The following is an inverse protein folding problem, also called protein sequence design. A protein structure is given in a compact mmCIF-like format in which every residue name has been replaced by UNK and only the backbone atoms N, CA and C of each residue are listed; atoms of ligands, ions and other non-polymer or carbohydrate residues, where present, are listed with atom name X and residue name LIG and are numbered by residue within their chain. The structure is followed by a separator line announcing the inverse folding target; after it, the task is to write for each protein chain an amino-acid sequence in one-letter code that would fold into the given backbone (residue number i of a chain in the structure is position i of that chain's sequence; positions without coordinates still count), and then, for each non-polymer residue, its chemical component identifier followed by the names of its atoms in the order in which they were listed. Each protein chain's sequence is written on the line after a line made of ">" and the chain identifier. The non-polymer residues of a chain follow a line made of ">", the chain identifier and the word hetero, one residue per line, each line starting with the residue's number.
data_IF_878410418940
#
_entry.id   IF_878410418940
#
_cell.length_a   1.000
_cell.length_b   1.000
_cell.length_c   1.000
_cell.angle_alpha   90.00
_cell.angle_beta   90.00
_cell.angle_gamma   90.00
#
_symmetry.space_group_name_H-M   'P 1'
#
loop_
_entity.id
_entity.type
_entity.pdbx_description
1 polymer ?
#
# COMPACT_ATOMS: atom_id res chain seq x y z
N UNK A 1 -8.45 -18.33 20.83
CA UNK A 1 -8.49 -17.94 18.89
C UNK A 1 -8.71 -19.02 18.25
N UNK A 2 -9.98 -18.91 17.06
CA UNK A 2 -9.54 -20.05 16.35
C UNK A 2 -9.85 -19.30 14.64
N UNK A 3 -8.99 -19.76 13.53
CA UNK A 3 -9.35 -19.35 12.29
C UNK A 3 -8.49 -18.47 11.77
N UNK A 4 -7.93 -18.22 10.51
CA UNK A 4 -6.70 -17.97 9.82
C UNK A 4 -6.94 -16.17 9.03
N UNK A 5 -5.60 -15.91 9.46
CA UNK A 5 -5.31 -14.29 8.80
C UNK A 5 -4.65 -14.96 7.34
N UNK A 6 -5.32 -14.26 6.25
CA UNK A 6 -4.47 -14.34 5.06
C UNK A 6 -3.75 -12.75 4.73
N UNK A 7 -2.75 -12.74 4.09
CA UNK A 7 -1.85 -11.88 3.20
C UNK A 7 -1.09 -11.44 4.23
N UNK A 8 -0.71 -11.65 5.38
CA UNK A 8 0.27 -10.97 6.08
C UNK A 8 1.52 -10.77 6.14
N UNK A 9 2.05 -9.91 6.15
CA UNK A 9 3.44 -9.20 6.67
C UNK A 9 4.03 -9.54 7.56
N UNK A 10 4.86 -10.65 7.53
CA UNK A 10 5.82 -10.83 8.62
C UNK A 10 4.98 -12.10 8.94
N UNK A 11 3.91 -13.35 8.54
CA UNK A 11 3.21 -14.16 9.25
C UNK A 11 3.67 -15.01 9.47
N UNK A 12 5.23 -15.38 8.85
CA UNK A 12 6.20 -16.50 9.52
C UNK A 12 7.23 -16.35 10.29
N UNK A 13 7.75 -14.77 9.94
CA UNK A 13 8.94 -14.32 10.72
C UNK A 13 8.63 -13.51 11.72
N UNK A 14 7.67 -13.31 11.95
CA UNK A 14 7.41 -11.45 13.43
C UNK A 14 7.29 -12.73 13.95
N UNK A 15 7.97 -11.91 15.73
CA UNK A 15 7.87 -12.11 16.89
C UNK A 15 6.12 -11.95 17.59
N UNK A 16 5.54 -11.03 17.38
CA UNK A 16 4.52 -10.71 18.08
C UNK A 16 3.68 -10.29 16.60
N UNK A 17 2.24 -10.92 16.71
CA UNK A 17 1.26 -10.46 16.16
C UNK A 17 -0.09 -9.32 16.81
N UNK A 18 -0.62 -8.70 16.25
CA UNK A 18 -1.71 -7.26 16.45
C UNK A 18 -2.84 -8.52 16.00
N UNK A 19 -3.71 -9.44 16.73
CA UNK A 19 -4.37 -9.52 16.40
C UNK A 19 -6.10 -8.83 16.72
N UNK A 20 -6.79 -8.61 15.86
CA UNK A 20 -8.54 -8.14 15.58
C UNK A 20 -8.99 -9.93 15.58
N UNK A 21 -9.83 -9.73 17.14
CA UNK A 21 -10.73 -10.73 17.36
C UNK A 21 -12.17 -10.51 17.25
N UNK A 22 -13.08 -11.66 17.09
CA UNK A 22 -14.32 -11.21 17.23
C UNK A 22 -14.88 -11.84 18.69
N UNK A 23 -14.93 -11.28 19.67
CA UNK A 23 -15.02 -11.65 21.19
C UNK A 23 -17.14 -11.29 21.18
N UNK A 24 -17.63 -10.41 20.45
CA UNK A 24 -19.09 -10.25 20.81
C UNK A 24 -19.91 -10.55 19.06
N UNK A 25 -21.05 -10.30 19.18
CA UNK A 25 -21.95 -10.53 18.48
C UNK A 25 -21.69 -10.02 17.02
N UNK A 26 -22.55 -11.02 15.89
CA UNK A 26 -21.99 -10.61 14.37
C UNK A 26 -22.26 -9.57 14.36
N UNK A 27 -22.32 -8.62 13.41
CA UNK A 27 -22.31 -7.40 12.81
C UNK A 27 -22.22 -5.98 14.05
N UNK A 28 -22.05 -6.28 15.20
CA UNK A 28 -21.52 -5.49 16.16
C UNK A 28 -20.15 -5.00 16.12
N UNK A 29 -20.24 -3.46 15.93
CA UNK A 29 -18.69 -3.18 15.97
C UNK A 29 -18.07 -2.51 17.18
N UNK A 30 -18.42 -2.90 18.45
CA UNK A 30 -18.05 -3.51 19.49
C UNK A 30 -18.25 -4.93 20.14
N UNK A 31 -18.35 -5.84 19.00
CA UNK A 31 -17.89 -6.95 19.13
C UNK A 31 -16.27 -7.35 18.72
N UNK A 32 -15.47 -6.63 18.21
CA UNK A 32 -14.26 -7.00 18.46
C UNK A 32 -13.10 -6.49 19.07
N UNK A 33 -12.27 -7.20 19.62
CA UNK A 33 -11.00 -7.05 20.25
C UNK A 33 -9.96 -7.25 19.99
N UNK A 34 -9.17 -6.46 20.58
CA UNK A 34 -7.20 -6.70 19.77
C UNK A 34 -6.37 -7.20 20.79
N UNK A 35 -5.62 -8.27 20.35
CA UNK A 35 -4.82 -8.98 20.86
C UNK A 35 -3.25 -9.09 20.43
N UNK A 36 -2.72 -8.60 21.28
CA UNK A 36 -0.86 -9.00 21.03
C UNK A 36 -0.66 -10.24 21.36
N UNK A 37 -0.24 -11.15 20.40
CA UNK A 37 0.02 -12.77 20.51
C UNK A 37 1.42 -12.67 20.16
N UNK A 38 2.12 -13.11 21.26
CA UNK A 38 3.43 -14.07 20.50
C UNK A 38 3.50 -15.45 19.88
N UNK A 39 4.61 -15.42 19.29
CA UNK A 39 4.80 -16.27 18.25
C UNK A 39 4.56 -17.91 19.03
N UNK A 40 5.36 -17.98 20.12
CA UNK A 40 5.36 -18.78 20.92
C UNK A 40 4.48 -19.36 21.73
N UNK A 41 2.94 -18.97 21.07
CA UNK A 41 1.73 -19.26 21.98
C UNK A 41 1.40 -20.57 21.72
N UNK A 42 0.83 -21.24 21.97
CA UNK A 42 0.81 -22.71 21.30
C UNK A 42 -0.57 -22.14 20.61
N UNK A 43 -0.92 -22.92 19.74
CA UNK A 43 -1.79 -22.87 18.72
C UNK A 43 -2.29 -21.47 17.35
N UNK A 44 -0.82 -20.81 17.80
CA UNK A 44 -0.60 -20.05 16.51
C UNK A 44 0.76 -20.33 15.96
N UNK A 45 0.89 -20.24 14.40
CA UNK A 45 1.53 -21.21 13.54
C UNK A 45 1.45 -20.22 11.99
N UNK A 46 2.96 -19.92 11.34
CA UNK A 46 2.52 -19.49 10.20
C UNK A 46 2.44 -20.36 8.91
N UNK A 47 1.48 -20.18 8.13
CA UNK A 47 0.73 -20.87 6.92
C UNK A 47 1.80 -20.91 5.81
N UNK A 48 1.02 -20.85 4.64
CA UNK A 48 1.69 -20.79 3.53
C UNK A 48 2.08 -19.48 2.97
N UNK A 49 3.65 -19.38 2.41
CA UNK A 49 3.74 -18.23 2.16
C UNK A 49 3.71 -18.19 0.64
N UNK A 50 3.38 -16.59 0.38
CA UNK A 50 2.74 -16.25 -0.48
C UNK A 50 4.05 -15.66 -2.23
N UNK A 51 3.77 -16.33 -3.15
CA UNK A 51 4.74 -16.09 -4.34
C UNK A 51 3.75 -14.70 -5.12
N UNK A 52 4.23 -13.90 -4.80
CA UNK A 52 3.33 -12.37 -5.41
C UNK A 52 4.19 -11.79 -6.52
N UNK A 53 3.06 -11.09 -7.32
CA UNK A 53 3.87 -10.43 -8.63
C UNK A 53 4.79 -9.63 -8.35
N UNK A 54 4.58 -8.24 -7.28
CA UNK A 54 5.57 -7.59 -6.67
C UNK A 54 5.87 -7.63 -5.38
N UNK A 55 6.43 -6.64 -4.22
CA UNK A 55 7.13 -6.72 -3.47
C UNK A 55 7.66 -7.78 -2.74
N UNK A 56 7.88 -8.50 -3.74
CA UNK A 56 9.02 -9.98 -3.25
C UNK A 56 9.76 -9.83 -2.01
N UNK A 57 10.53 -9.10 -1.55
CA UNK A 57 11.40 -8.78 -0.27
C UNK A 57 10.60 -8.96 0.63
N UNK A 58 9.11 -8.21 0.47
CA UNK A 58 8.22 -8.35 1.72
C UNK A 58 7.75 -9.42 2.26
N UNK A 59 7.69 -10.60 3.01
CA UNK A 59 7.42 -11.73 3.50
C UNK A 59 5.79 -11.36 3.55
N UNK A 60 5.14 -12.80 2.72
CA UNK A 60 3.74 -12.44 3.26
C UNK A 60 3.15 -13.70 3.07
N UNK A 61 2.05 -14.00 4.22
CA UNK A 61 1.56 -15.32 4.80
C UNK A 61 0.50 -15.18 5.10
N UNK A 62 -0.08 -16.70 5.74
CA UNK A 62 -0.67 -17.21 6.19
C UNK A 62 -0.63 -17.20 7.83
N UNK A 63 -1.47 -16.70 9.08
CA UNK A 63 -1.46 -16.15 9.94
C UNK A 63 -2.44 -17.49 10.45
N UNK A 64 -1.74 -18.50 11.17
CA UNK A 64 -3.40 -20.22 11.34
C UNK A 64 -3.19 -19.93 13.36
N UNK A 65 -4.82 -19.88 13.93
CA UNK A 65 -4.51 -20.15 15.00
C UNK A 65 -5.92 -21.36 15.42
N UNK A 66 -5.22 -22.02 15.82
CA UNK A 66 -5.65 -23.02 16.41
C UNK A 66 -5.93 -23.84 17.66
N UNK A 67 -6.79 -23.41 18.34
CA UNK A 67 -7.46 -23.59 19.91
C UNK A 67 -6.52 -22.52 20.74
N UNK A 68 -5.58 -21.35 19.83
CA UNK A 68 -4.81 -20.18 20.71
C UNK A 68 -5.42 -19.54 21.79
N UNK A 69 -4.99 -20.36 22.84
CA UNK A 69 -5.27 -19.81 24.25
C UNK A 69 -4.51 -18.60 24.48
N UNK A 70 -5.32 -17.10 24.56
CA UNK A 70 -4.28 -16.00 25.06
C UNK A 70 -4.94 -15.76 26.38
N UNK A 71 -3.87 -15.10 27.41
CA UNK A 71 -4.17 -14.51 28.63
C UNK A 71 -5.00 -12.66 28.51
N UNK A 72 -6.22 -12.49 29.61
CA UNK A 72 -6.85 -11.17 29.28
C UNK A 72 -5.84 -10.25 29.49
N UNK A 73 -4.51 -9.66 29.91
CA UNK A 73 -3.47 -9.58 29.81
C UNK A 73 -2.63 -9.17 28.37
N UNK A 74 -3.13 -9.69 27.17
CA UNK A 74 -2.43 -9.50 25.94
C UNK A 74 -3.72 -8.90 25.19
N UNK A 75 -4.51 -8.03 25.95
CA UNK A 75 -5.80 -7.29 25.34
C UNK A 75 -5.34 -5.91 24.99
N UNK A 76 -5.23 -5.32 24.08
CA UNK A 76 -4.58 -3.84 23.67
C UNK A 76 -5.62 -2.91 23.46
N UNK A 77 -5.94 -2.47 24.78
CA UNK A 77 -6.97 -1.48 25.12
C UNK A 77 -7.34 -1.81 25.99
N UNK A 78 -9.19 -1.66 25.59
CA UNK A 78 -10.56 -2.54 25.84
C UNK A 78 -10.90 -3.21 25.26
N UNK A 79 -11.91 -4.47 26.05
CA UNK A 79 -12.77 -5.40 25.43
C UNK A 79 -13.83 -4.43 24.74
N UNK A 80 -13.99 -4.86 23.22
CA UNK A 80 -14.79 -3.77 22.30
C UNK A 80 -14.34 -2.97 21.30
N UNK A 81 -12.68 -2.35 21.63
CA UNK A 81 -12.19 -1.56 20.78
C UNK A 81 -11.37 -1.30 19.61
N UNK A 82 -11.64 -2.78 19.12
CA UNK A 82 -10.67 -3.44 18.18
C UNK A 82 -10.91 -2.56 16.95
N UNK A 83 -12.51 -2.57 16.51
CA UNK A 83 -12.88 -1.94 15.31
C UNK A 83 -12.42 -0.74 14.79
N UNK A 84 -12.60 0.54 16.50
CA UNK A 84 -12.06 1.92 16.50
C UNK A 84 -10.73 2.45 16.42
N UNK A 85 -10.01 1.20 16.71
CA UNK A 85 -8.05 1.01 16.99
C UNK A 85 -8.05 0.42 15.54
N UNK A 86 -8.52 0.10 14.68
CA UNK A 86 -8.32 -0.38 13.25
C UNK A 86 -8.73 0.46 12.35
N UNK A 87 -9.66 1.88 12.28
CA UNK A 87 -9.85 2.78 11.59
C UNK A 87 -8.91 3.87 11.73
N UNK A 88 -8.56 4.08 13.52
CA UNK A 88 -7.20 4.82 13.12
C UNK A 88 -5.91 4.13 12.85
N UNK A 89 -5.71 3.58 12.90
CA UNK A 89 -4.62 2.63 12.21
C UNK A 89 -4.85 2.99 10.82
N UNK A 90 -5.45 2.50 10.24
CA UNK A 90 -5.89 2.21 8.53
C UNK A 90 -5.52 3.83 7.94
N UNK A 91 -6.38 4.88 8.95
CA UNK A 91 -5.89 6.10 8.24
C UNK A 91 -4.65 6.85 8.09
N UNK A 92 -3.51 6.32 9.30
CA UNK A 92 -2.16 6.53 9.23
C UNK A 92 -1.82 5.75 7.97
N UNK A 93 -2.23 4.22 7.75
CA UNK A 93 -1.37 2.93 6.98
C UNK A 93 -1.83 3.82 5.28
N UNK A 94 -2.73 4.36 5.35
CA UNK A 94 -3.48 5.29 3.86
C UNK A 94 -2.26 6.15 3.69
N UNK A 95 -1.96 7.19 4.46
CA UNK A 95 -0.40 8.23 4.13
C UNK A 95 0.52 6.81 3.72
N UNK A 96 0.77 6.41 4.64
CA UNK A 96 2.13 5.40 3.94
C UNK A 96 2.18 4.62 2.71
N UNK A 97 0.72 3.91 2.73
CA UNK A 97 1.22 3.53 1.06
C UNK A 97 1.10 4.85 -0.09
N UNK A 98 0.14 5.70 0.76
CA UNK A 98 0.27 6.74 -0.61
C UNK A 98 1.95 7.37 -1.07
N UNK A 99 2.93 7.51 0.29
CA UNK A 99 4.27 7.74 0.27
C UNK A 99 4.68 6.49 -0.31
N UNK A 100 4.72 5.69 -0.49
CA UNK A 100 4.89 4.12 -0.99
C UNK A 100 4.88 4.40 -2.68
N UNK A 101 3.20 4.40 -3.07
CA UNK A 101 2.78 4.85 -4.14
C UNK A 101 3.68 5.76 -5.23
N UNK A 102 4.07 6.90 -4.39
CA UNK A 102 4.37 8.32 -4.77
C UNK A 102 6.06 7.96 -5.14
N UNK A 103 6.75 7.63 -4.11
CA UNK A 103 8.20 6.90 -4.72
C UNK A 103 8.34 5.82 -5.39
N UNK A 104 7.25 5.03 -5.84
CA UNK A 104 7.90 4.19 -6.80
C UNK A 104 7.45 5.24 -8.18
N UNK A 105 6.55 5.82 -7.76
CA UNK A 105 6.50 6.42 -9.33
C UNK A 105 7.76 7.45 -9.84
N UNK A 106 8.27 8.39 -8.56
CA UNK A 106 9.28 9.04 -9.13
C UNK A 106 10.32 8.06 -9.34
N UNK A 107 10.69 6.76 -8.26
CA UNK A 107 12.07 6.07 -9.27
C UNK A 107 11.66 5.31 -10.65
N UNK A 108 10.42 4.89 -11.08
CA UNK A 108 9.95 5.23 -12.57
C UNK A 108 9.84 6.13 -13.47
N UNK A 109 10.24 7.34 -13.38
CA UNK A 109 10.22 8.07 -13.84
C UNK A 109 10.93 8.98 -13.79
N UNK A 110 12.17 9.03 -13.03
CA UNK A 110 14.19 9.32 -12.82
C UNK A 110 14.22 8.39 -13.88
N UNK A 111 14.04 6.85 -14.01
CA UNK A 111 14.65 6.05 -14.79
C UNK A 111 14.00 5.73 -15.91
N UNK A 112 13.08 6.54 -16.26
CA UNK A 112 12.40 6.74 -18.30
C UNK A 112 13.44 8.04 -18.52
N UNK A 113 13.38 9.16 -17.50
CA UNK A 113 13.90 9.99 -17.66
C UNK A 113 15.10 10.23 -18.22
N UNK A 114 16.12 9.57 -17.51
CA UNK A 114 17.49 9.05 -17.72
C UNK A 114 18.25 8.00 -19.01
N UNK A 115 17.27 7.21 -19.11
CA UNK A 115 17.02 6.29 -20.57
C UNK A 115 16.72 7.01 -21.62
N UNK A 116 15.77 7.99 -21.60
CA UNK A 116 15.57 8.58 -22.50
C UNK A 116 16.57 10.21 -23.40
N UNK A 117 16.91 10.24 -22.35
CA UNK A 117 18.50 11.14 -22.54
C UNK A 117 19.52 10.75 -23.36
N UNK A 118 20.07 9.18 -22.72
CA UNK A 118 20.81 8.54 -23.28
C UNK A 118 20.71 7.74 -24.46
N UNK A 119 19.30 7.10 -24.31
CA UNK A 119 19.17 6.27 -25.69
C UNK A 119 18.79 6.74 -27.11
N UNK A 120 19.85 6.46 -27.89
CA UNK A 120 19.63 7.29 -29.49
C UNK A 120 18.93 6.46 -30.36
N UNK A 121 18.02 6.90 -31.12
CA UNK A 121 17.16 6.49 -32.63
C UNK A 121 17.36 7.46 -33.25
N UNK A 122 16.93 7.12 -34.81
CA UNK A 122 16.76 8.24 -35.69
C UNK A 122 17.50 9.42 -35.89
N UNK A 123 18.98 8.94 -35.37
CA UNK A 123 19.66 9.81 -35.23
C UNK A 123 19.80 11.24 -34.06
N UNK A 124 19.09 10.90 -33.23
CA UNK A 124 19.10 11.49 -31.93
C UNK A 124 18.31 11.12 -30.73
N UNK A 125 18.36 11.09 -29.52
CA UNK A 125 18.30 10.75 -28.17
C UNK A 125 16.17 10.73 -28.23
N UNK A 126 15.82 9.92 -27.65
CA UNK A 126 14.41 9.63 -27.83
C UNK A 126 13.81 10.49 -27.18
N UNK A 127 14.53 11.17 -25.88
CA UNK A 127 13.57 12.06 -25.12
C UNK A 127 13.53 13.09 -26.14
N UNK A 128 13.87 13.72 -27.39
CA UNK A 128 13.50 14.65 -28.43
C UNK A 128 12.06 14.04 -29.11
N UNK A 129 11.53 13.07 -29.44
CA UNK A 129 10.53 12.81 -30.13
C UNK A 129 9.11 13.76 -28.99
N UNK A 130 8.09 14.11 -29.68
CA UNK A 130 7.64 14.49 -28.67
C UNK A 130 6.47 13.53 -27.96
N UNK A 131 6.38 12.38 -28.51
CA UNK A 131 5.43 11.55 -27.99
C UNK A 131 6.14 10.89 -26.72
N UNK A 132 7.44 10.66 -26.60
CA UNK A 132 8.67 10.60 -25.30
C UNK A 132 8.25 11.68 -24.64
N UNK A 133 8.48 12.83 -24.72
CA UNK A 133 8.45 13.91 -24.14
C UNK A 133 7.06 14.52 -23.46
N UNK A 134 5.97 14.30 -24.09
CA UNK A 134 4.65 14.11 -23.86
C UNK A 134 4.29 13.08 -22.35
N UNK A 135 5.08 11.91 -22.57
CA UNK A 135 4.93 11.08 -21.60
C UNK A 135 5.42 11.44 -20.71
N UNK A 136 6.58 12.19 -21.10
CA UNK A 136 7.58 12.54 -19.82
C UNK A 136 6.63 13.94 -18.76
N UNK A 137 6.08 14.72 -19.52
CA UNK A 137 5.46 16.01 -18.81
C UNK A 137 4.04 15.14 -18.04
N UNK A 138 3.55 14.31 -18.84
CA UNK A 138 2.03 13.77 -17.81
C UNK A 138 2.45 12.99 -16.92
N UNK A 139 3.66 12.04 -16.64
CA UNK A 139 3.98 11.56 -15.37
C UNK A 139 4.67 12.83 -14.47
N UNK A 140 5.37 13.61 -14.82
CA UNK A 140 5.98 14.67 -14.00
C UNK A 140 4.79 15.41 -13.11
N UNK A 141 3.90 15.85 -14.10
CA UNK A 141 2.51 16.39 -13.50
C UNK A 141 2.04 15.57 -12.54
N UNK A 142 1.60 14.62 -13.05
CA UNK A 142 0.97 13.45 -12.23
C UNK A 142 1.61 13.32 -10.26
N UNK A 143 2.65 13.47 -10.58
CA UNK A 143 3.72 13.08 -9.64
C UNK A 143 3.57 14.13 -8.63
N UNK A 144 4.03 15.74 -8.94
CA UNK A 144 3.72 16.39 -8.71
C UNK A 144 2.20 17.01 -7.82
N UNK A 145 1.05 16.31 -8.92
CA UNK A 145 -0.09 16.58 -8.25
C UNK A 145 -0.40 15.49 -7.27
N UNK A 146 -0.03 14.94 -6.93
CA UNK A 146 0.09 13.27 -5.81
C UNK A 146 0.70 13.69 -4.89
N UNK A 147 2.02 14.20 -4.90
CA UNK A 147 2.84 14.55 -3.32
C UNK A 147 1.98 15.59 -2.88
N UNK A 148 1.41 16.51 -3.75
CA UNK A 148 0.48 17.93 -3.14
C UNK A 148 -0.61 17.76 -2.00
N UNK A 149 -1.28 16.14 -2.55
CA UNK A 149 -2.51 15.45 -1.96
C UNK A 149 -2.12 15.05 -0.86
N UNK A 150 -0.73 14.27 -0.91
CA UNK A 150 -0.02 13.37 -0.14
C UNK A 150 0.61 14.38 1.21
N UNK A 151 1.35 15.55 1.08
CA UNK A 151 1.41 16.33 2.04
C UNK A 151 0.31 17.23 2.57
N UNK A 152 -0.54 17.33 2.15
CA UNK A 152 -2.11 18.16 2.70
C UNK A 152 -2.56 16.90 3.46
N UNK A 153 -2.42 15.61 3.33
CA UNK A 153 -3.05 14.44 4.51
C UNK A 153 -1.88 14.64 5.77
N UNK A 154 -0.99 14.63 5.38
CA UNK A 154 0.30 14.75 6.26
C UNK A 154 0.02 15.96 7.08
N UNK A 155 -0.07 17.37 6.98
CA UNK A 155 0.00 18.09 7.55
C UNK A 155 -1.40 18.40 8.43
N UNK A 156 -2.63 17.74 7.97
CA UNK A 156 -4.00 17.54 8.46
C UNK A 156 -3.68 16.72 9.81
N UNK A 157 -2.61 15.28 9.41
CA UNK A 157 -2.66 14.58 10.69
C UNK A 157 -1.46 15.03 11.59
N UNK A 158 -0.60 16.09 11.40
CA UNK A 158 -0.02 16.54 12.47
C UNK A 158 -0.31 17.56 13.31
N UNK A 159 -1.20 18.22 12.68
CA UNK A 159 -2.26 19.72 13.41
C UNK A 159 -3.23 18.16 14.36
N UNK A 160 -3.06 17.28 14.63
CA UNK A 160 -4.57 16.66 15.50
C UNK A 160 -5.99 16.59 14.38
N UNK A 161 -5.35 17.48 13.11
CA UNK A 161 -7.09 17.58 12.35
C UNK A 161 -7.51 16.14 11.48
N UNK A 162 -8.73 15.83 11.65
CA UNK A 162 -9.21 15.24 10.77
C UNK A 162 -8.59 15.01 9.61
N UNK A 163 -8.19 13.72 8.97
CA UNK A 163 -7.13 13.90 7.69
C UNK A 163 -8.09 12.46 7.15
N UNK A 164 -9.15 11.73 7.48
CA UNK A 164 -9.82 10.75 6.76
C UNK A 164 -10.21 10.96 4.72
N UNK A 165 -11.03 12.21 4.74
CA UNK A 165 -11.25 12.34 3.56
C UNK A 165 -9.79 12.73 2.54
N UNK A 166 -8.70 13.74 3.03
CA UNK A 166 -7.72 14.06 2.41
C UNK A 166 -6.59 12.64 2.64
N UNK A 167 -6.13 11.89 3.41
CA UNK A 167 -5.70 10.82 3.25
C UNK A 167 -6.47 9.49 2.43
N UNK A 168 -7.68 9.51 2.12
CA UNK A 168 -8.26 8.61 1.45
C UNK A 168 -7.82 9.27 -0.15
N UNK A 169 -8.34 10.26 -0.24
CA UNK A 169 -7.76 11.21 -1.84
C UNK A 169 -6.24 10.85 -1.96
N UNK A 170 -5.59 10.92 -1.05
CA UNK A 170 -3.80 11.55 -1.34
C UNK A 170 -3.95 9.57 -1.82
N UNK A 171 -4.19 8.26 -0.91
CA UNK A 171 -3.76 7.05 -1.23
C UNK A 171 -4.35 6.62 -2.39
N UNK A 172 -5.68 7.16 -2.65
CA UNK A 172 -6.30 6.66 -3.98
C UNK A 172 -5.10 7.28 -5.24
N UNK A 173 -5.04 8.61 -5.13
CA UNK A 173 -4.56 9.27 -6.60
C UNK A 173 -2.69 8.64 -6.70
N UNK A 174 -2.21 9.07 -5.65
CA UNK A 174 -1.04 8.20 -5.64
C UNK A 174 -0.53 6.80 -5.64
N UNK A 175 -1.66 6.02 -5.89
CA UNK A 175 -1.87 4.23 -6.05
C UNK A 175 -1.97 4.28 -7.51
N UNK A 176 -3.32 5.10 -8.10
CA UNK A 176 -3.13 5.27 -9.33
C UNK A 176 -2.19 5.66 -10.18
N UNK A 177 -1.87 6.44 -9.47
CA UNK A 177 -0.38 7.56 -10.89
C UNK A 177 0.74 6.59 -10.81
N UNK A 178 1.06 5.73 -9.62
CA UNK A 178 1.73 4.76 -9.59
C UNK A 178 2.34 3.92 -10.70
N UNK A 179 0.47 2.94 -11.10
CA UNK A 179 0.48 2.02 -11.50
C UNK A 179 0.61 2.60 -12.86
N UNK A 180 0.11 3.88 -13.14
CA UNK A 180 0.10 4.29 -14.57
C UNK A 180 1.42 4.88 -15.27
N UNK A 181 2.36 5.73 -13.98
CA UNK A 181 3.79 6.07 -14.21
C UNK A 181 4.75 4.95 -14.39
N UNK A 182 4.58 3.87 -13.55
CA UNK A 182 5.62 2.81 -13.90
C UNK A 182 5.24 2.04 -15.49
N UNK A 183 4.19 1.77 -15.91
CA UNK A 183 3.66 1.44 -16.95
C UNK A 183 4.50 2.68 -18.64
N UNK A 184 3.76 3.34 -18.08
CA UNK A 184 4.93 4.57 -19.36
C UNK A 184 6.02 4.37 -18.99
N UNK A 185 6.82 4.23 -17.58
CA UNK A 185 8.27 3.91 -17.80
C UNK A 185 8.38 2.71 -18.62
N UNK A 186 8.00 1.56 -18.09
CA UNK A 186 8.24 0.06 -18.76
C UNK A 186 8.24 0.31 -20.70
N UNK A 187 6.69 1.21 -20.88
CA UNK A 187 7.29 1.47 -22.36
C UNK A 187 8.15 2.36 -23.28
N UNK A 188 8.23 3.47 -22.70
CA UNK A 188 9.72 4.28 -22.80
C UNK A 188 10.83 3.33 -22.70
N UNK A 189 11.48 2.81 -21.97
CA UNK A 189 11.96 1.79 -22.10
C UNK A 189 12.22 0.83 -23.22
N UNK A 190 10.83 0.63 -23.50
CA UNK A 190 10.63 -0.56 -24.61
C UNK A 190 11.44 -2.02 -24.23
N UNK A 191 11.76 -2.72 -25.20
CA UNK A 191 11.93 -3.81 -24.43
C UNK A 191 13.39 -4.48 -23.43
N UNK A 192 14.02 -3.08 -23.42
CA UNK A 192 14.69 -2.73 -21.96
C UNK A 192 14.04 -2.97 -20.72
N UNK A 193 12.82 -2.20 -20.70
CA UNK A 193 12.25 -2.41 -20.12
C UNK A 193 11.39 -3.29 -19.70
N UNK A 194 11.16 -4.07 -20.04
CA UNK A 194 10.45 -5.58 -20.01
C UNK A 194 11.62 -6.46 -19.46
N UNK A 195 12.96 -6.16 -19.31
CA UNK A 195 13.89 -7.03 -18.54
C UNK A 195 14.59 -6.77 -17.57
N UNK A 196 14.72 -7.52 -16.46
CA UNK A 196 15.06 -7.71 -14.98
C UNK A 196 16.38 -6.82 -14.81
N UNK A 197 17.21 -6.85 -16.16
CA UNK A 197 18.73 -5.70 -15.59
C UNK A 197 18.30 -4.10 -15.92
N UNK A 198 16.94 -4.10 -15.55
CA UNK A 198 16.59 -2.62 -15.73
C UNK A 198 15.35 -2.54 -14.54
N UNK A 199 14.74 -1.43 -13.75
CA UNK A 199 14.03 -1.39 -12.53
C UNK A 199 12.59 -1.52 -12.89
N UNK A 200 12.73 -0.73 -14.19
CA UNK A 200 11.19 -0.68 -14.37
C UNK A 200 10.28 -1.35 -14.40
N UNK A 201 10.78 -2.99 -14.65
CA UNK A 201 9.67 -4.03 -14.53
C UNK A 201 9.23 -4.09 -13.31
N UNK A 202 10.50 -3.73 -12.64
CA UNK A 202 10.26 -4.10 -11.21
C UNK A 202 9.04 -2.95 -10.56
N UNK A 203 8.98 -1.46 -10.98
CA UNK A 203 8.36 -0.23 -10.22
C UNK A 203 6.41 -0.62 -10.37
N UNK A 204 7.12 -1.16 -12.30
CA UNK A 204 5.51 -1.67 -12.56
C UNK A 204 5.00 -2.71 -11.55
N UNK A 205 5.48 -4.22 -11.56
CA UNK A 205 5.20 -5.32 -10.48
C UNK A 205 4.87 -4.48 -8.74
N UNK A 206 5.34 -3.77 -8.61
CA UNK A 206 5.58 -3.39 -7.18
C UNK A 206 4.16 -2.31 -7.26
N UNK A 207 3.80 -1.27 -7.78
CA UNK A 207 2.88 -0.46 -7.99
C UNK A 207 1.80 -0.98 -8.02
N UNK A 208 1.46 -1.89 -8.53
CA UNK A 208 -0.01 -2.75 -8.14
C UNK A 208 -0.42 -3.29 -6.58
N UNK A 209 0.09 -2.93 -6.06
CA UNK A 209 0.62 -3.65 -4.37
C UNK A 209 -0.71 -2.30 -3.83
N UNK A 210 -0.14 -1.12 -4.56
CA UNK A 210 -0.48 0.41 -3.66
C UNK A 210 -1.90 -0.02 -3.80
N UNK A 211 -2.50 -0.04 -5.15
CA UNK A 211 -4.35 -0.22 -5.60
C UNK A 211 -5.10 -1.11 -4.71
N UNK A 212 -4.54 -2.06 -4.18
CA UNK A 212 -5.26 -3.33 -3.08
C UNK A 212 -4.79 -2.89 -1.73
N UNK A 213 -3.35 -3.04 -1.08
CA UNK A 213 -3.29 -3.05 0.20
C UNK A 213 -3.66 -1.96 1.03
N UNK A 214 -3.78 -2.00 2.14
CA UNK A 214 -4.40 -0.52 2.86
C UNK A 214 -5.97 -0.02 2.52
N UNK A 215 -6.92 -0.97 1.93
CA UNK A 215 -7.91 -1.00 1.42
C UNK A 215 -7.85 -0.44 -0.04
N UNK A 216 -8.84 -1.01 -0.73
CA UNK A 216 -8.30 -0.96 -2.49
C UNK A 216 -8.58 0.12 -2.86
N UNK A 217 -9.02 0.82 -4.16
CA UNK A 217 -9.21 1.93 -4.59
C UNK A 217 -10.56 2.27 -4.78
N UNK A 218 -11.05 0.62 -5.05
CA UNK A 218 -12.82 1.31 -4.81
C UNK A 218 -13.11 1.70 -3.06
N UNK A 219 -12.62 0.89 -2.10
CA UNK A 219 -12.59 1.38 -0.95
C UNK A 219 -12.44 2.57 -0.35
N UNK A 220 -11.29 3.03 -1.55
CA UNK A 220 -11.06 4.61 -0.84
C UNK A 220 -12.48 5.73 -1.27
N UNK A 221 -12.58 5.14 -2.74
CA UNK A 221 -13.57 5.62 -3.34
C UNK A 221 -14.56 5.83 -2.97
N UNK A 222 -15.23 4.95 -2.10
CA UNK A 222 -16.54 5.02 -1.09
C UNK A 222 -15.77 5.56 0.09
N UNK A 223 -14.57 5.64 0.48
CA UNK A 223 -14.73 6.44 1.74
C UNK A 223 -14.62 8.37 1.42
N UNK A 224 -14.00 8.34 0.35
CA UNK A 224 -13.99 9.75 -0.32
C UNK A 224 -15.37 10.42 -0.22
N UNK A 225 -16.40 9.53 -1.45
CA UNK A 225 -17.71 9.45 -1.76
C UNK A 225 -18.85 10.00 0.13
N UNK A 226 -18.68 9.22 0.90
CA UNK A 226 -19.39 9.67 1.81
C UNK A 226 -18.67 10.12 2.85
N UNK A 227 -17.46 11.60 2.82
CA UNK A 227 -16.68 12.21 3.17
C UNK A 227 -17.30 13.40 2.66
N UNK A 228 -18.05 13.36 1.26
CA UNK A 228 -17.97 14.47 0.56
C UNK A 228 -19.07 14.82 0.25
N UNK A 229 -20.46 13.80 0.95
CA UNK A 229 -21.96 14.37 0.86
C UNK A 229 -22.71 13.92 2.75
N UNK A 230 -21.51 14.23 3.61
CA UNK A 230 -21.63 14.46 4.47
C UNK A 230 -22.13 16.11 4.97
#
# INVERSE_FOLDING_TARGET
>A
INGTKNFITHGISGDVAVVLVRTGELLDSHGITTFVVERSTPGFSGGKKENKLGMRSSETSEMIFDNCRVHKSQILGEVGDGFIQAMKILEGGRISIGALGLGISQGAYDTAREYSKEREQFGQSISRFQAIAFKLVDMAVAIEASDLLLIKACVLKNAGKSCTLASAMAKYETSEVAVRVSTDAVQILGGYGYLKDFPAEKFYRDSKLCTIGEGTSEIQKLVIARELVR
#
